data_IF_409712521299
#
_entry.id   IF_409712521299
#
_cell.length_a   1.000
_cell.length_b   1.000
_cell.length_c   1.000
_cell.angle_alpha   90.00
_cell.angle_beta   90.00
_cell.angle_gamma   90.00
#
_symmetry.space_group_name_H-M   'P 1'
#
loop_
_entity.id
_entity.type
_entity.pdbx_description
1 polymer ?
#
# COMPACT_ATOMS: atom_id res chain seq x y z
N UNK A 1 2.73 33.08 2.65
CA UNK A 1 1.60 33.25 2.10
C UNK A 1 0.62 34.58 2.46
N UNK A 2 0.16 35.42 1.82
CA UNK A 2 -1.44 36.11 2.24
C UNK A 2 -2.55 36.05 1.44
N UNK A 3 -3.68 36.63 2.32
CA UNK A 3 -5.12 37.24 1.83
C UNK A 3 -5.31 38.48 0.96
N UNK A 4 -5.72 38.72 -0.05
CA UNK A 4 -5.91 40.23 -0.08
C UNK A 4 -7.23 40.65 -0.16
N UNK A 5 -7.84 41.92 0.21
CA UNK A 5 -9.30 41.85 0.22
C UNK A 5 -10.16 41.19 -0.43
N UNK A 6 -9.94 40.91 -1.50
CA UNK A 6 -10.87 40.07 -2.26
C UNK A 6 -10.56 38.35 -2.38
N UNK A 7 -9.91 38.22 -1.21
CA UNK A 7 -10.09 36.62 -0.82
C UNK A 7 -9.00 35.71 -1.37
N UNK A 8 -8.15 36.45 -2.68
CA UNK A 8 -7.21 35.71 -3.10
C UNK A 8 -6.16 35.71 -2.78
N UNK A 9 -5.04 34.02 -2.40
CA UNK A 9 -3.75 34.24 -1.97
C UNK A 9 -2.99 34.41 -2.59
N UNK A 10 -2.24 35.20 -2.02
CA UNK A 10 -1.04 35.66 -2.83
C UNK A 10 0.45 35.41 -2.27
N UNK A 11 1.30 35.13 -3.18
CA UNK A 11 2.32 33.84 -2.64
C UNK A 11 3.39 34.45 -3.04
N UNK A 12 4.50 34.50 -2.16
CA UNK A 12 5.85 35.44 -2.42
C UNK A 12 5.50 36.68 -2.04
N UNK A 13 6.60 37.66 -2.23
CA UNK A 13 6.77 38.97 -2.39
C UNK A 13 6.69 39.44 -3.64
N UNK A 14 5.58 40.47 -3.73
CA UNK A 14 5.98 41.03 -5.29
C UNK A 14 5.34 40.64 -6.37
N UNK A 15 4.80 38.50 -5.67
CA UNK A 15 4.37 37.76 -6.85
C UNK A 15 6.07 36.85 -7.18
N UNK A 16 7.10 37.11 -6.13
CA UNK A 16 7.74 36.35 -6.38
C UNK A 16 7.77 35.07 -5.20
N UNK A 17 7.91 34.21 -5.43
CA UNK A 17 8.19 32.97 -4.36
C UNK A 17 9.83 33.17 -4.28
N UNK A 18 9.81 33.01 -2.61
CA UNK A 18 11.37 32.83 -1.80
C UNK A 18 11.55 31.72 -1.73
N UNK A 19 12.70 31.76 -1.69
CA UNK A 19 13.47 30.12 -1.27
C UNK A 19 13.28 30.60 0.58
N UNK A 20 12.94 31.44 1.24
CA UNK A 20 12.75 31.24 2.21
C UNK A 20 12.36 32.21 2.92
N UNK A 21 11.09 31.64 4.13
CA UNK A 21 9.98 32.84 4.88
C UNK A 21 10.42 32.80 6.13
N UNK A 22 9.70 33.39 6.72
CA UNK A 22 9.80 32.86 8.27
C UNK A 22 8.11 32.32 8.42
N UNK A 23 8.90 30.99 9.47
CA UNK A 23 7.93 30.87 9.80
C UNK A 23 6.46 30.96 10.47
N UNK A 24 5.33 30.87 9.74
CA UNK A 24 4.01 31.17 10.21
C UNK A 24 3.75 31.13 11.74
N UNK A 25 3.19 32.15 12.28
CA UNK A 25 3.34 32.50 14.04
C UNK A 25 1.64 31.64 13.79
N UNK A 26 1.71 30.17 14.02
CA UNK A 26 0.24 29.24 13.90
C UNK A 26 0.98 28.62 15.21
N UNK A 27 -0.33 27.84 16.09
CA UNK A 27 -0.05 27.38 17.17
C UNK A 27 0.73 26.00 16.67
N UNK A 28 1.54 25.62 17.35
CA UNK A 28 2.02 24.24 16.90
C UNK A 28 1.46 22.81 17.14
N UNK A 29 1.19 22.29 15.96
CA UNK A 29 0.39 21.02 16.18
C UNK A 29 1.20 19.82 16.28
N UNK A 30 1.07 18.81 17.27
CA UNK A 30 1.90 18.10 16.89
C UNK A 30 1.41 16.72 16.37
N UNK A 31 1.00 16.33 15.73
CA UNK A 31 -0.09 15.04 14.87
C UNK A 31 0.81 13.90 15.84
N UNK A 32 0.13 12.85 16.87
CA UNK A 32 0.38 12.08 16.63
C UNK A 32 1.20 10.99 15.95
N UNK A 33 2.17 10.53 16.09
CA UNK A 33 3.23 9.34 15.35
C UNK A 33 1.78 7.71 15.29
N UNK A 34 1.39 7.82 13.68
CA UNK A 34 0.94 6.27 13.55
C UNK A 34 1.49 4.83 14.19
N UNK A 35 0.93 3.95 14.83
CA UNK A 35 1.58 3.13 14.72
C UNK A 35 1.91 2.29 13.47
N UNK A 36 3.07 1.77 13.67
CA UNK A 36 4.00 1.22 12.72
C UNK A 36 3.65 0.13 12.27
N UNK A 37 2.77 -0.98 12.96
CA UNK A 37 2.26 -2.09 13.05
C UNK A 37 0.74 -2.28 13.34
N UNK A 38 0.44 -2.82 12.35
CA UNK A 38 -1.04 -3.15 12.31
C UNK A 38 -1.61 -4.53 12.88
N UNK A 39 -1.93 -4.95 13.62
CA UNK A 39 -2.89 -6.34 14.58
C UNK A 39 -4.25 -6.34 14.30
N UNK A 40 -4.59 -5.54 13.34
CA UNK A 40 -6.08 -6.02 12.93
C UNK A 40 -7.05 -6.26 13.86
N UNK A 41 -6.91 -5.26 15.13
CA UNK A 41 -8.17 -5.81 16.20
C UNK A 41 -9.16 -5.34 15.86
N UNK A 42 -9.05 -3.91 14.88
CA UNK A 42 -10.23 -2.66 15.13
C UNK A 42 -11.23 -3.74 13.80
N UNK A 43 -12.73 -3.09 14.35
CA UNK A 43 -13.50 -3.29 14.02
C UNK A 43 -13.63 -2.32 12.15
N UNK A 44 -12.94 -1.74 12.18
CA UNK A 44 -13.02 -0.98 10.92
C UNK A 44 -11.26 -0.95 9.93
N UNK A 45 -10.62 -0.48 9.39
CA UNK A 45 -9.35 -0.55 8.13
C UNK A 45 -9.34 1.26 8.75
N UNK A 46 -8.00 1.11 9.16
CA UNK A 46 -7.07 2.67 9.58
C UNK A 46 -7.22 3.68 8.10
N UNK A 47 -7.34 4.98 8.46
CA UNK A 47 -7.60 5.47 7.00
C UNK A 47 -6.23 5.84 5.88
N UNK A 48 -4.89 5.12 6.51
CA UNK A 48 -3.96 4.89 6.16
C UNK A 48 -3.59 3.26 4.88
N UNK A 49 -4.33 2.75 5.11
CA UNK A 49 -5.08 1.85 4.17
C UNK A 49 -5.35 2.22 2.87
N UNK A 50 -4.85 1.74 1.75
CA UNK A 50 -5.75 1.87 0.68
C UNK A 50 -5.66 0.72 -0.59
N UNK A 51 -6.46 0.89 -1.51
CA UNK A 51 -6.44 -0.26 -2.32
C UNK A 51 -6.03 0.42 -3.51
N UNK A 52 -6.01 -0.84 -4.67
CA UNK A 52 -5.81 -0.51 -5.54
C UNK A 52 -7.41 0.12 -6.96
N UNK A 53 -7.48 1.32 -7.21
CA UNK A 53 -8.66 1.55 -8.06
C UNK A 53 -10.00 1.60 -6.95
N UNK A 54 -11.02 1.01 -7.34
CA UNK A 54 -11.97 0.62 -6.85
C UNK A 54 -12.56 -0.76 -6.35
N UNK A 55 -12.25 -1.53 -5.44
CA UNK A 55 -12.41 -3.10 -5.23
C UNK A 55 -13.99 -3.28 -5.13
N UNK A 56 -14.43 -3.98 -5.15
CA UNK A 56 -15.75 -4.81 -4.69
C UNK A 56 -15.48 -4.77 -2.95
N UNK A 57 -16.41 -4.33 -2.45
CA UNK A 57 -16.56 -4.55 -0.86
C UNK A 57 -16.19 -5.68 -0.46
N UNK A 58 -16.65 -6.82 -0.54
CA UNK A 58 -16.82 -7.90 -0.51
C UNK A 58 -15.18 -9.07 -0.66
N UNK A 59 -14.24 -8.42 -1.13
CA UNK A 59 -12.71 -9.05 -0.65
C UNK A 59 -12.32 -9.17 0.56
N UNK A 60 -11.92 -8.15 1.61
CA UNK A 60 -11.89 -8.50 2.56
C UNK A 60 -12.52 -8.05 3.86
N UNK A 61 -12.10 -8.79 5.36
CA UNK A 61 -12.94 -8.62 6.18
C UNK A 61 -11.96 -8.71 7.41
N UNK A 62 -12.02 -8.02 8.52
CA UNK A 62 -11.42 -8.18 9.73
C UNK A 62 -12.30 -8.58 10.78
N UNK A 63 -13.47 -9.10 10.77
CA UNK A 63 -14.23 -9.71 11.68
C UNK A 63 -14.50 -10.98 11.28
N UNK A 64 -14.09 -11.60 10.14
CA UNK A 64 -14.29 -13.23 9.60
C UNK A 64 -13.39 -14.21 10.58
N UNK A 65 -12.32 -13.25 10.95
CA UNK A 65 -11.03 -14.21 12.10
C UNK A 65 -10.65 -12.25 12.40
N UNK A 66 -11.22 -12.43 14.02
CA UNK A 66 -10.42 -11.41 14.87
C UNK A 66 -8.97 -11.26 15.15
N UNK A 67 -8.47 -9.96 14.95
CA UNK A 67 -7.01 -10.16 15.22
C UNK A 67 -5.88 -10.51 13.96
N UNK A 68 -6.59 -10.78 12.69
CA UNK A 68 -6.41 -10.88 11.25
C UNK A 68 -6.87 -10.15 10.14
N UNK A 69 -6.45 -9.61 9.57
CA UNK A 69 -7.06 -9.19 8.34
C UNK A 69 -6.91 -10.30 7.20
N UNK A 70 -8.72 -10.23 6.48
CA UNK A 70 -8.71 -11.50 6.09
C UNK A 70 -9.01 -10.94 4.57
N UNK A 71 -8.22 -11.41 3.66
CA UNK A 71 -8.49 -11.07 1.69
C UNK A 71 -9.00 -12.59 1.38
N UNK A 72 -9.87 -12.30 0.29
CA UNK A 72 -10.35 -13.05 -0.84
C UNK A 72 -10.01 -13.05 -2.11
N UNK A 73 -9.11 -14.08 -2.64
CA UNK A 73 -8.44 -13.95 -3.72
C UNK A 73 -9.22 -14.34 -4.79
N UNK A 74 -8.71 -13.41 -6.06
CA UNK A 74 -9.65 -13.28 -6.97
C UNK A 74 -9.06 -13.40 -8.32
N UNK A 75 -8.99 -13.57 -9.66
CA UNK A 75 -8.18 -14.20 -10.71
C UNK A 75 -7.37 -12.89 -11.22
N UNK A 76 -7.88 -11.30 -11.00
CA UNK A 76 -7.71 -10.63 -11.46
C UNK A 76 -6.25 -10.36 -10.54
N UNK A 77 -4.84 -10.11 -11.72
CA UNK A 77 -3.51 -10.06 -10.84
C UNK A 77 -2.77 -8.45 -11.09
N UNK A 78 -1.89 -8.59 -10.74
CA UNK A 78 -1.35 -6.96 -10.45
C UNK A 78 -0.69 -6.05 -11.63
N UNK A 79 -1.08 -6.61 -13.10
CA UNK A 79 -0.52 -6.73 -14.37
C UNK A 79 -2.12 -5.99 -15.10
N UNK A 80 -3.28 -6.72 -14.84
CA UNK A 80 -4.77 -6.42 -15.36
C UNK A 80 -4.96 -5.13 -14.74
N UNK A 81 -5.47 -4.40 -15.81
CA UNK A 81 -6.15 -2.95 -15.72
C UNK A 81 -7.17 -2.93 -14.74
N UNK A 82 -7.60 -3.72 -13.67
CA UNK A 82 -8.76 -3.85 -12.68
C UNK A 82 -8.24 -3.86 -11.10
N UNK A 83 -9.04 -4.11 -10.18
CA UNK A 83 -9.35 -3.75 -8.87
C UNK A 83 -8.88 -5.64 -8.24
N UNK A 84 -7.60 -5.77 -8.29
CA UNK A 84 -7.28 -7.46 -7.17
C UNK A 84 -6.90 -6.99 -6.50
N UNK A 85 -7.14 -8.21 -5.13
CA UNK A 85 -7.35 -8.20 -4.00
C UNK A 85 -6.42 -7.70 -3.32
N UNK A 86 -6.16 -6.17 -3.08
CA UNK A 86 -4.71 -5.89 -2.66
C UNK A 86 -5.09 -4.49 -1.57
N UNK A 87 -4.48 -4.42 -0.48
CA UNK A 87 -4.49 -3.88 0.36
C UNK A 87 -2.93 -2.81 0.61
N UNK A 88 -2.68 -2.11 0.73
CA UNK A 88 -1.35 -0.95 0.60
C UNK A 88 -1.05 -0.20 2.26
N UNK A 89 -0.03 0.21 2.15
CA UNK A 89 0.00 1.64 2.70
C UNK A 89 0.92 2.30 1.95
N UNK A 90 1.28 3.29 1.52
CA UNK A 90 2.06 4.37 1.06
C UNK A 90 3.72 4.39 1.76
N UNK A 91 4.53 3.98 1.05
CA UNK A 91 5.94 4.26 1.81
C UNK A 91 6.05 5.50 1.98
N UNK A 92 6.56 5.79 3.25
CA UNK A 92 6.79 7.22 4.03
C UNK A 92 8.73 7.67 3.69
N UNK A 93 9.39 6.45 3.74
CA UNK A 93 10.66 6.65 4.10
C UNK A 93 11.64 5.88 2.91
N UNK A 94 12.64 6.18 2.52
CA UNK A 94 13.21 5.40 1.20
C UNK A 94 13.65 3.92 1.94
N UNK A 95 14.27 4.17 3.15
CA UNK A 95 14.67 2.81 3.50
C UNK A 95 13.30 2.32 4.48
N UNK A 96 13.22 1.13 4.49
CA UNK A 96 12.24 0.43 5.42
C UNK A 96 12.13 -0.90 4.91
N UNK A 97 11.60 -1.66 6.33
CA UNK A 97 11.56 -2.80 6.18
C UNK A 97 10.36 -3.39 6.59
N UNK A 98 9.75 -3.95 5.64
CA UNK A 98 7.83 -4.24 6.11
C UNK A 98 7.97 -6.01 6.11
N UNK A 99 6.89 -6.56 7.33
CA UNK A 99 7.11 -7.79 7.50
C UNK A 99 5.42 -8.09 7.84
N UNK A 100 4.75 -9.17 7.51
CA UNK A 100 3.56 -9.82 7.15
C UNK A 100 3.46 -11.28 7.71
N UNK A 101 2.72 -11.65 8.78
CA UNK A 101 2.51 -12.95 9.25
C UNK A 101 1.53 -13.29 8.09
N UNK A 102 1.19 -14.42 7.39
CA UNK A 102 0.62 -14.60 6.22
C UNK A 102 0.14 -16.36 6.45
N UNK A 103 -1.09 -16.31 6.59
CA UNK A 103 -1.67 -17.56 6.80
C UNK A 103 -2.44 -17.80 5.53
N UNK A 104 -1.61 -19.09 4.79
CA UNK A 104 -2.10 -19.42 3.44
C UNK A 104 -1.24 -20.68 2.91
N UNK A 105 -2.73 -21.28 2.55
CA UNK A 105 -1.75 -22.62 1.90
C UNK A 105 -2.38 -23.12 0.40
N UNK A 106 -1.70 -22.52 -0.58
CA UNK A 106 -2.19 -22.56 -1.77
C UNK A 106 -2.64 -24.34 -2.20
N UNK A 107 -3.84 -24.46 -2.82
CA UNK A 107 -3.88 -25.70 -3.67
C UNK A 107 -3.59 -25.69 -4.98
N UNK A 108 -2.95 -24.91 -5.41
CA UNK A 108 -2.76 -24.83 -7.17
C UNK A 108 -2.01 -23.88 -7.16
N UNK A 109 -1.34 -24.20 -8.42
CA UNK A 109 -0.06 -23.34 -9.30
C UNK A 109 -0.59 -22.46 -9.20
N UNK A 110 -1.44 -21.90 -9.13
CA UNK A 110 -1.76 -20.24 -9.54
C UNK A 110 -2.78 -19.32 -8.45
N UNK A 111 -2.89 -19.70 -7.02
CA UNK A 111 -2.87 -19.38 -6.09
C UNK A 111 -1.43 -19.02 -5.18
N UNK A 112 -1.88 -17.79 -5.07
CA UNK A 112 -0.51 -16.67 -4.58
C UNK A 112 -1.07 -15.65 -3.31
N UNK A 113 -0.19 -15.61 -2.48
CA UNK A 113 -0.71 -14.53 -1.53
C UNK A 113 0.84 -13.81 -1.06
N UNK A 114 1.00 -12.90 -0.76
CA UNK A 114 1.97 -12.32 0.16
C UNK A 114 2.12 -10.87 0.12
N UNK A 115 3.50 -10.52 0.11
CA UNK A 115 3.71 -9.47 0.32
C UNK A 115 4.06 -8.76 -1.44
N UNK A 116 3.68 -7.36 -1.25
CA UNK A 116 3.96 -6.69 -2.74
C UNK A 116 4.62 -4.97 -2.83
N UNK A 117 5.72 -4.73 -3.15
CA UNK A 117 6.85 -3.18 -3.37
C UNK A 117 5.70 -3.13 -4.65
N UNK A 118 4.93 -1.91 -4.82
CA UNK A 118 4.83 -1.63 -6.25
C UNK A 118 4.73 -0.34 -6.12
N UNK A 119 5.20 0.13 -7.60
CA UNK A 119 5.15 1.55 -7.84
C UNK A 119 4.02 1.90 -9.38
N UNK A 120 3.55 1.19 -9.96
CA UNK A 120 2.56 0.55 -11.25
C UNK A 120 2.16 -0.80 -11.38
N UNK A 121 1.44 -0.56 -12.08
CA UNK A 121 1.05 -2.59 -12.57
C UNK A 121 2.13 -3.10 -13.77
N UNK A 122 3.19 -2.28 -14.23
CA UNK A 122 4.35 -3.00 -15.12
C UNK A 122 5.58 -2.97 -14.12
N UNK A 123 5.68 -2.20 -13.06
CA UNK A 123 6.97 -1.92 -11.94
C UNK A 123 6.70 -2.44 -10.76
N UNK A 124 6.86 -3.81 -10.15
CA UNK A 124 6.20 -4.51 -9.14
C UNK A 124 7.49 -5.11 -8.43
N UNK A 125 7.78 -5.40 -7.27
CA UNK A 125 8.36 -6.77 -6.61
C UNK A 125 7.47 -7.37 -5.55
N UNK A 126 6.76 -8.78 -5.95
CA UNK A 126 6.18 -10.09 -5.19
C UNK A 126 7.26 -10.53 -4.49
N UNK A 127 6.68 -10.67 -2.91
CA UNK A 127 7.27 -11.91 -2.09
C UNK A 127 6.10 -12.81 -1.72
N UNK A 128 5.55 -14.16 -2.24
CA UNK A 128 4.83 -14.49 -2.57
C UNK A 128 5.01 -16.26 -1.95
N UNK A 129 4.03 -16.36 -1.33
CA UNK A 129 3.40 -18.21 -1.03
C UNK A 129 2.53 -18.86 -2.33
N UNK A 130 2.94 -19.68 -2.95
CA UNK A 130 2.15 -20.47 -4.00
C UNK A 130 2.73 -22.10 -4.24
N UNK A 131 2.30 -22.85 -4.49
CA UNK A 131 2.13 -23.99 -5.43
C UNK A 131 3.29 -23.86 -6.19
N UNK A 132 4.36 -24.90 -6.67
CA UNK A 132 5.12 -25.39 -7.55
C UNK A 132 5.08 -27.03 -7.16
N UNK A 133 4.82 -27.96 -8.49
CA UNK A 133 5.24 -29.36 -8.00
C UNK A 133 4.51 -29.92 -6.71
N UNK A 134 3.38 -29.98 -6.54
CA UNK A 134 2.72 -30.41 -5.29
C UNK A 134 3.47 -29.62 -3.98
N UNK A 135 4.30 -28.89 -3.93
CA UNK A 135 4.78 -28.20 -2.75
C UNK A 135 4.49 -27.00 -2.58
N UNK A 136 4.32 -26.29 -1.23
CA UNK A 136 4.61 -24.90 -0.72
C UNK A 136 5.66 -24.17 -1.01
N UNK A 137 6.03 -23.12 -1.69
CA UNK A 137 6.74 -22.73 -2.04
C UNK A 137 6.62 -20.80 -1.36
N UNK A 138 8.22 -20.35 -1.39
CA UNK A 138 8.00 -18.74 -1.26
C UNK A 138 8.55 -19.08 -2.38
N UNK A 139 8.22 -18.12 -3.43
CA UNK A 139 8.47 -16.94 -4.61
C UNK A 139 9.02 -15.59 -4.25
N UNK A 140 10.29 -14.72 -5.01
CA UNK A 140 10.64 -13.60 -5.28
C UNK A 140 9.64 -12.98 -6.46
N UNK A 141 8.79 -12.71 -7.27
CA UNK A 141 8.72 -12.08 -8.86
C UNK A 141 8.89 -10.63 -9.10
N UNK A 142 9.84 -10.23 -9.60
CA UNK A 142 9.77 -9.18 -10.35
C UNK A 142 9.28 -8.82 -11.46
N UNK A 143 8.88 -7.66 -11.86
CA UNK A 143 7.68 -7.25 -12.78
C UNK A 143 8.17 -6.02 -12.90
N UNK A 144 9.16 -5.81 -14.62
CA UNK A 144 9.62 -4.39 -14.87
C UNK A 144 9.74 -4.10 -16.28
N UNK A 145 8.64 -3.26 -16.58
CA UNK A 145 8.03 -2.90 -17.86
C UNK A 145 8.18 -3.95 -18.74
N UNK A 146 7.08 -4.76 -18.15
CA UNK A 146 6.34 -5.95 -18.50
C UNK A 146 7.11 -7.51 -19.01
N UNK A 147 8.43 -7.16 -18.35
CA UNK A 147 9.32 -7.97 -18.03
C UNK A 147 9.30 -8.80 -17.01
N UNK A 148 8.87 -10.08 -16.85
CA UNK A 148 8.86 -11.06 -15.29
C UNK A 148 9.82 -12.25 -15.19
N UNK A 149 10.86 -11.79 -14.26
CA UNK A 149 11.85 -12.34 -13.54
C UNK A 149 11.19 -13.02 -12.64
N UNK A 150 11.53 -14.36 -12.38
CA UNK A 150 10.88 -15.33 -10.70
C UNK A 150 12.62 -15.58 -10.29
N UNK A 151 12.04 -15.96 -9.23
CA UNK A 151 13.60 -16.70 -8.32
C UNK A 151 12.68 -17.10 -7.25
N UNK A 152 13.09 -18.62 -6.66
CA UNK A 152 12.73 -19.45 -5.81
C UNK A 152 13.62 -19.18 -4.91
N UNK A 153 13.36 -18.80 -3.47
CA UNK A 153 13.71 -18.83 -2.24
C UNK A 153 13.66 -20.06 -1.11
#
# INVERSE_FOLDING_TARGET
MTWDADGWPKVGKDGVVQETYLFPNLPSHVWMEQPVRDDFDAETLGLDWTFIRNPAHSFWSLTEKPGSLRLKGTAINFTTNDSPSFIGRRQAAFNLTASAKVNFIPKVENEEAGLVVRADDKNHYDLLITERNEQRVAMIRKTLKDKIGRAHV
#
